data_IF_578558783660
#
_entry.id   IF_578558783660
#
_cell.length_a   1.000
_cell.length_b   1.000
_cell.length_c   1.000
_cell.angle_alpha   90.00
_cell.angle_beta   90.00
_cell.angle_gamma   90.00
#
_symmetry.space_group_name_H-M   'P 1'
#
loop_
_entity.id
_entity.type
_entity.pdbx_description
1 polymer ?
#
# COMPACT_ATOMS: atom_id res chain seq x y z
N UNK A 1 0.80 18.30 -7.98
CA UNK A 1 2.14 18.52 -7.29
C UNK A 1 1.43 17.45 -6.18
N UNK A 2 2.49 16.43 -6.31
CA UNK A 2 2.86 15.50 -5.43
C UNK A 2 1.95 15.61 -3.83
N UNK A 3 1.44 14.82 -3.27
CA UNK A 3 1.32 14.89 -1.73
C UNK A 3 2.22 14.03 -1.30
N UNK A 4 3.48 14.42 0.21
CA UNK A 4 4.65 13.52 0.92
C UNK A 4 3.59 12.85 1.37
N UNK A 5 4.07 11.63 1.10
CA UNK A 5 3.23 10.24 2.35
C UNK A 5 4.08 10.33 3.58
N UNK A 6 3.83 10.21 4.40
CA UNK A 6 3.84 10.23 6.23
C UNK A 6 3.35 8.47 6.27
N UNK A 7 3.72 7.46 6.92
CA UNK A 7 3.71 7.02 7.39
C UNK A 7 3.71 6.48 9.06
N UNK A 8 2.98 5.91 9.58
CA UNK A 8 2.58 5.75 11.38
C UNK A 8 3.90 4.73 11.70
N UNK A 9 4.46 4.90 13.04
CA UNK A 9 5.31 3.49 13.08
C UNK A 9 4.68 2.80 13.38
N UNK A 10 3.17 2.79 13.52
CA UNK A 10 2.58 0.81 13.45
C UNK A 10 2.59 0.59 11.82
N UNK A 11 2.34 1.63 11.18
CA UNK A 11 2.49 1.24 9.70
C UNK A 11 3.79 0.42 8.80
N UNK A 12 4.57 1.46 9.30
CA UNK A 12 5.76 1.28 9.37
C UNK A 12 6.58 -0.90 9.64
N UNK A 13 6.48 -0.95 10.88
CA UNK A 13 6.24 -2.13 11.47
C UNK A 13 5.75 -3.43 11.03
N UNK A 14 4.82 -3.26 10.44
CA UNK A 14 3.42 -4.10 9.61
C UNK A 14 4.06 -4.49 8.50
N UNK A 15 4.67 -3.59 8.18
CA UNK A 15 5.48 -3.70 6.62
C UNK A 15 6.42 -4.29 6.72
N UNK A 16 7.53 -4.18 7.98
CA UNK A 16 8.58 -5.37 7.63
C UNK A 16 7.84 -6.60 8.14
N UNK A 17 6.91 -6.69 9.08
CA UNK A 17 6.74 -7.88 9.10
C UNK A 17 6.01 -8.74 7.74
N UNK A 18 5.55 -7.90 6.87
CA UNK A 18 4.95 -8.54 5.85
C UNK A 18 5.98 -8.81 5.23
N UNK A 19 7.32 -7.96 4.97
CA UNK A 19 8.10 -8.36 4.23
C UNK A 19 8.94 -9.40 4.37
N UNK A 20 9.19 -9.56 5.52
CA UNK A 20 9.92 -10.75 6.31
C UNK A 20 8.64 -12.47 6.20
N UNK A 21 7.74 -11.91 6.08
CA UNK A 21 6.36 -13.30 6.01
C UNK A 21 6.40 -13.82 4.60
N UNK A 22 6.71 -12.95 3.44
CA UNK A 22 6.54 -12.82 2.08
C UNK A 22 7.95 -13.27 1.94
N UNK A 23 9.17 -13.01 2.35
CA UNK A 23 10.78 -13.71 2.17
C UNK A 23 10.44 -15.27 2.62
N UNK A 24 10.40 -15.34 3.84
CA UNK A 24 10.38 -16.97 4.05
C UNK A 24 9.62 -17.55 3.56
N UNK A 25 8.41 -17.08 2.90
CA UNK A 25 7.32 -18.04 2.53
C UNK A 25 7.76 -18.54 1.14
N UNK A 26 8.38 -16.94 0.19
CA UNK A 26 8.26 -17.52 -1.21
C UNK A 26 9.56 -16.81 -1.98
N UNK A 27 10.49 -16.32 -0.80
CA UNK A 27 11.66 -16.14 -1.35
C UNK A 27 11.41 -14.17 -2.00
N UNK A 28 12.78 -13.79 -2.21
CA UNK A 28 13.42 -12.55 -2.27
C UNK A 28 12.30 -12.12 -3.51
N UNK A 29 12.45 -12.66 -4.95
CA UNK A 29 11.82 -12.49 -6.29
C UNK A 29 10.02 -11.90 -5.70
N UNK A 30 9.88 -12.77 -4.67
CA UNK A 30 8.15 -11.93 -4.44
C UNK A 30 8.06 -10.71 -3.54
N UNK A 31 9.83 -10.86 -3.11
CA UNK A 31 9.57 -9.25 -2.08
C UNK A 31 9.72 -8.20 -2.71
N UNK A 32 10.38 -8.41 -3.78
CA UNK A 32 11.06 -7.65 -4.55
C UNK A 32 9.67 -6.98 -5.88
N UNK A 33 8.72 -7.83 -6.42
CA UNK A 33 7.76 -7.83 -7.29
C UNK A 33 7.13 -7.14 -6.53
N UNK A 34 6.61 -7.29 -5.14
CA UNK A 34 5.38 -6.80 -4.29
C UNK A 34 5.55 -5.04 -3.98
N UNK A 35 7.10 -4.98 -3.58
CA UNK A 35 7.80 -3.84 -3.33
C UNK A 35 8.03 -2.49 -4.43
N UNK A 36 7.64 -3.33 -5.70
CA UNK A 36 7.91 -2.55 -7.18
C UNK A 36 6.59 -2.16 -7.41
N UNK A 37 5.35 -3.07 -6.53
CA UNK A 37 4.02 -2.74 -6.82
C UNK A 37 3.74 -1.81 -5.97
N UNK A 38 4.16 -1.80 -4.60
CA UNK A 38 3.90 -0.82 -3.57
C UNK A 38 4.21 0.42 -4.00
N UNK A 39 5.62 0.92 -4.13
CA UNK A 39 5.94 2.09 -4.84
C UNK A 39 5.24 2.57 -5.71
N UNK A 40 4.86 1.57 -6.91
CA UNK A 40 4.11 2.41 -8.20
C UNK A 40 2.87 2.92 -7.95
N UNK A 41 2.02 1.84 -6.47
CA UNK A 41 1.13 2.68 -5.91
C UNK A 41 0.85 4.02 -4.99
N UNK A 42 2.24 3.78 -4.39
CA UNK A 42 2.12 5.09 -3.59
C UNK A 42 2.68 6.11 -4.47
N UNK A 43 3.34 6.38 -5.33
CA UNK A 43 3.66 6.86 -6.19
C UNK A 43 2.06 7.88 -6.95
N UNK A 44 0.90 6.87 -7.35
CA UNK A 44 -0.38 7.18 -7.94
C UNK A 44 -1.15 7.82 -6.67
N UNK A 45 -0.69 7.49 -5.29
CA UNK A 45 -1.70 7.58 -4.45
C UNK A 45 -1.13 8.78 -3.60
N UNK A 46 0.18 9.42 -3.97
CA UNK A 46 0.59 10.91 -3.83
C UNK A 46 -0.16 11.88 -4.83
N UNK A 47 -0.31 11.36 -6.18
CA UNK A 47 -1.19 12.78 -6.87
C UNK A 47 -2.15 12.58 -6.92
N UNK A 48 -3.31 11.31 -6.53
CA UNK A 48 -4.40 11.55 -6.39
C UNK A 48 -4.79 10.36 -5.23
N UNK A 49 -4.78 11.53 -3.91
CA UNK A 49 -5.02 10.97 -2.35
C UNK A 49 -6.65 10.64 -2.67
N UNK A 50 -7.27 11.14 -3.66
CA UNK A 50 -8.93 10.57 -3.14
C UNK A 50 -9.01 9.33 -3.80
N UNK A 51 -8.35 8.51 -4.35
CA UNK A 51 -8.15 7.53 -5.37
C UNK A 51 -8.86 5.97 -4.56
N UNK A 52 -9.06 6.41 -3.30
CA UNK A 52 -9.34 5.47 -2.22
C UNK A 52 -10.82 5.36 -1.74
N UNK A 53 -11.91 4.39 -1.98
CA UNK A 53 -12.96 3.83 -0.96
C UNK A 53 -13.03 4.94 0.18
N UNK A 54 -14.13 5.77 0.64
CA UNK A 54 -14.50 6.13 1.92
C UNK A 54 -15.07 4.95 2.66
N UNK A 55 -13.91 4.69 3.34
CA UNK A 55 -14.27 3.45 4.87
C UNK A 55 -15.02 4.12 5.98
N UNK A 56 -14.44 5.16 6.12
CA UNK A 56 -14.83 6.01 7.66
C UNK A 56 -14.70 7.96 7.56
N UNK A 57 -15.85 8.10 6.66
CA UNK A 57 -16.39 9.25 6.44
C UNK A 57 -15.80 10.51 7.63
N UNK A 58 -15.81 9.78 8.65
CA UNK A 58 -16.10 11.07 9.72
C UNK A 58 -14.79 11.09 10.43
N UNK A 59 -13.62 10.27 9.89
CA UNK A 59 -12.25 10.38 10.42
C UNK A 59 -11.48 10.87 9.22
N UNK A 60 -12.26 10.88 8.04
CA UNK A 60 -11.44 10.81 6.42
C UNK A 60 -10.50 9.45 6.10
N UNK A 61 -10.92 8.23 6.68
CA UNK A 61 -9.96 7.15 6.50
C UNK A 61 -10.47 6.58 4.92
N UNK A 62 -9.78 6.74 4.01
CA UNK A 62 -9.86 5.62 2.69
C UNK A 62 -9.34 4.39 3.20
N UNK A 63 -9.69 3.55 2.55
CA UNK A 63 -9.43 1.91 1.99
C UNK A 63 -8.92 1.48 1.15
N UNK A 64 -8.47 0.67 0.29
CA UNK A 64 -7.74 0.14 -0.88
C UNK A 64 -7.33 -1.11 -1.13
N UNK A 65 -7.61 -1.72 -1.69
CA UNK A 65 -7.77 -3.20 -2.24
C UNK A 65 -6.40 -3.31 -3.14
N UNK A 66 -5.24 -3.73 -2.91
CA UNK A 66 -4.27 -4.18 -3.96
C UNK A 66 -4.32 -5.66 -4.10
N UNK A 67 -4.60 -6.45 -5.86
CA UNK A 67 -4.93 -7.36 -5.62
C UNK A 67 -3.56 -7.90 -6.75
N UNK A 68 -3.81 -9.02 -7.12
CA UNK A 68 -2.64 -9.80 -8.12
C UNK A 68 -2.94 -9.46 -9.73
N UNK A 69 -4.36 -8.70 -9.77
CA UNK A 69 -4.73 -9.07 -11.20
C UNK A 69 -5.35 -7.36 -11.63
N UNK A 70 -5.92 -6.88 -10.66
CA UNK A 70 -6.59 -5.85 -11.10
C UNK A 70 -6.97 -4.88 -9.54
N UNK A 71 -6.92 -3.81 -9.97
CA UNK A 71 -6.81 -2.52 -8.55
C UNK A 71 -8.93 -2.85 -8.72
N UNK A 72 -8.90 -2.79 -7.32
CA UNK A 72 -10.59 -2.50 -7.25
C UNK A 72 -10.63 -1.52 -5.90
N UNK A 73 -11.79 -0.70 -6.13
CA UNK A 73 -11.89 0.16 -5.16
C UNK A 73 -13.30 -0.14 -4.15
N UNK A 74 -13.08 -0.49 -3.02
CA UNK A 74 -13.72 -1.49 -2.48
C UNK A 74 -14.73 -0.40 -1.46
#
# INVERSE_FOLDING_TARGET
MALIIRWTKRADVKLDDLIFYLETEWGENVVKAFMKKLYDFLELLSEFPEIGSMQFKKKGIRGFFVDKTSFNLL
#
